data_IF_612020068863
#
_entry.id   IF_612020068863
#
_cell.length_a   1.000
_cell.length_b   1.000
_cell.length_c   1.000
_cell.angle_alpha   90.00
_cell.angle_beta   90.00
_cell.angle_gamma   90.00
#
_symmetry.space_group_name_H-M   'P 1'
#
loop_
_entity.id
_entity.type
_entity.pdbx_description
1 polymer ?
#
# COMPACT_ATOMS: atom_id res chain seq x y z
N UNK A 1 -6.98 -22.73 12.13
CA UNK A 1 -7.81 -21.89 11.41
C UNK A 1 -6.49 -20.98 10.42
N UNK A 2 -6.34 -21.21 9.46
CA UNK A 2 -4.99 -20.22 8.98
C UNK A 2 -5.07 -18.40 8.89
N UNK A 3 -4.42 -17.95 9.93
CA UNK A 3 -4.64 -16.45 9.55
C UNK A 3 -3.75 -15.96 8.72
N UNK A 4 -3.43 -16.26 7.55
CA UNK A 4 -2.74 -16.13 6.83
C UNK A 4 -2.18 -16.59 5.51
N UNK A 5 -3.66 -15.64 4.82
CA UNK A 5 -4.21 -16.00 4.08
C UNK A 5 -4.44 -14.83 3.00
N UNK A 6 -4.54 -14.77 1.79
CA UNK A 6 -4.81 -13.80 0.58
C UNK A 6 -6.22 -12.95 0.91
N UNK A 7 -5.94 -11.71 0.87
CA UNK A 7 -7.59 -11.05 0.99
C UNK A 7 -7.76 -9.96 -0.01
N UNK A 8 -9.35 -10.01 -0.95
CA UNK A 8 -8.98 -9.12 -1.34
C UNK A 8 -9.20 -7.60 -0.88
N UNK A 9 -8.96 -6.49 -1.54
CA UNK A 9 -9.25 -5.19 -1.17
C UNK A 9 -10.61 -4.89 -1.57
N UNK A 10 -11.07 -3.85 -0.90
CA UNK A 10 -12.62 -3.48 -1.39
C UNK A 10 -11.71 -1.34 -1.78
N UNK A 11 -12.96 -0.78 -2.21
CA UNK A 11 -12.79 0.42 -2.27
C UNK A 11 -12.64 1.29 -0.44
N UNK A 12 -11.84 2.05 0.01
CA UNK A 12 -11.39 2.40 1.12
C UNK A 12 -11.85 4.03 0.58
N UNK A 13 -12.39 5.13 1.78
CA UNK A 13 -12.06 6.87 1.75
C UNK A 13 -10.61 6.79 1.92
N UNK A 14 -10.39 8.06 1.15
CA UNK A 14 -9.01 8.61 0.77
C UNK A 14 -9.04 10.16 1.48
N UNK A 15 -8.49 11.01 2.36
CA UNK A 15 -8.27 11.98 2.51
C UNK A 15 -6.64 12.53 2.61
N UNK A 16 -6.49 13.25 1.55
CA UNK A 16 -4.96 14.45 1.29
C UNK A 16 -4.93 15.54 2.37
N UNK A 17 -4.32 15.39 3.54
CA UNK A 17 -4.09 16.37 4.49
C UNK A 17 -2.82 17.08 4.49
N UNK A 18 -2.80 18.39 4.72
CA UNK A 18 -1.05 19.30 4.66
C UNK A 18 -0.08 18.24 5.68
N UNK A 19 -0.63 17.06 6.50
CA UNK A 19 0.10 16.46 7.52
C UNK A 19 0.31 14.60 6.87
N UNK A 20 -0.55 14.69 6.03
CA UNK A 20 -0.24 13.14 5.56
C UNK A 20 -1.78 12.65 4.69
N UNK A 21 -1.48 11.30 4.57
CA UNK A 21 -2.89 10.88 3.99
C UNK A 21 -3.64 9.98 5.14
N UNK A 22 -4.74 10.43 5.24
CA UNK A 22 -6.13 9.50 5.98
C UNK A 22 -6.94 8.31 5.09
N UNK A 23 -7.14 7.23 5.69
CA UNK A 23 -7.46 6.39 4.81
C UNK A 23 -9.01 5.86 5.64
N UNK A 24 -9.94 6.37 5.28
CA UNK A 24 -11.14 5.51 5.91
C UNK A 24 -11.49 3.92 6.04
N UNK A 25 -11.72 3.24 6.74
CA UNK A 25 -12.08 1.78 6.60
C UNK A 25 -13.23 1.67 6.54
N UNK A 26 -14.04 0.61 6.16
CA UNK A 26 -15.29 0.46 5.86
C UNK A 26 -15.78 0.14 7.57
N UNK A 27 -15.31 -0.37 8.67
CA UNK A 27 -15.66 -0.51 9.80
C UNK A 27 -15.28 1.30 10.10
N UNK A 28 -15.19 2.07 10.27
CA UNK A 28 -15.57 3.18 10.59
C UNK A 28 -14.21 3.67 10.79
N UNK A 29 -13.12 3.35 11.13
CA UNK A 29 -12.08 3.76 11.66
C UNK A 29 -10.88 4.42 10.23
N UNK A 30 -10.55 5.67 10.81
CA UNK A 30 -9.64 5.97 10.22
C UNK A 30 -8.02 5.95 10.34
N UNK A 31 -7.34 5.86 9.65
CA UNK A 31 -5.98 5.17 9.60
C UNK A 31 -5.06 6.69 9.20
N UNK A 32 -4.20 7.54 10.03
CA UNK A 32 -3.38 8.24 9.40
C UNK A 32 -1.96 8.35 9.38
N UNK A 33 -1.38 8.25 7.97
CA UNK A 33 -0.35 7.60 7.90
C UNK A 33 0.65 9.09 7.40
N UNK A 34 1.70 9.20 8.59
CA UNK A 34 2.35 10.72 8.54
C UNK A 34 3.24 11.62 8.15
N UNK A 35 3.63 12.29 8.11
CA UNK A 35 4.47 13.17 6.63
C UNK A 35 3.68 13.25 5.38
N UNK A 36 4.38 14.48 4.22
CA UNK A 36 3.46 14.48 2.89
C UNK A 36 4.41 13.30 2.42
N UNK A 37 3.98 12.66 1.57
CA UNK A 37 4.64 11.52 0.58
C UNK A 37 5.79 12.25 0.23
N UNK A 38 7.01 11.41 -0.01
CA UNK A 38 8.10 11.94 -0.94
C UNK A 38 7.96 11.55 -2.28
N UNK A 39 8.01 12.31 -3.30
CA UNK A 39 8.32 11.64 -4.41
C UNK A 39 9.37 10.82 -4.96
N UNK A 40 8.78 9.80 -5.56
CA UNK A 40 10.00 8.53 -6.15
C UNK A 40 9.85 8.30 -7.54
N UNK A 41 10.71 8.30 -8.43
CA UNK A 41 10.23 7.33 -9.59
C UNK A 41 10.65 6.02 -9.98
N UNK A 42 9.74 5.25 -11.00
CA UNK A 42 9.90 4.04 -11.05
C UNK A 42 9.60 2.97 -9.96
N UNK A 43 10.45 3.27 -8.99
CA UNK A 43 10.22 2.05 -8.40
C UNK A 43 10.72 1.95 -6.75
N UNK A 44 9.97 1.91 -5.66
CA UNK A 44 10.48 1.63 -4.29
C UNK A 44 10.98 0.51 -3.75
N UNK A 45 11.75 0.45 -2.75
CA UNK A 45 12.53 -0.74 -2.51
C UNK A 45 12.21 -0.02 -0.94
N UNK A 46 11.34 -0.74 -0.02
CA UNK A 46 11.10 -0.37 0.79
C UNK A 46 12.27 -0.97 1.96
N UNK A 47 12.66 -0.39 3.24
CA UNK A 47 13.55 -1.27 4.29
C UNK A 47 13.70 -2.20 4.92
N UNK A 48 14.47 -3.36 4.98
CA UNK A 48 14.15 -4.00 5.40
C UNK A 48 13.52 -4.61 6.85
N UNK A 49 12.12 -5.30 7.08
CA UNK A 49 11.97 -5.56 7.74
C UNK A 49 10.91 -4.43 8.54
N UNK A 50 10.61 -3.46 8.00
CA UNK A 50 8.88 -2.67 7.60
C UNK A 50 7.75 -3.41 7.26
N UNK A 51 6.74 -3.33 7.89
CA UNK A 51 5.72 -3.05 7.19
C UNK A 51 5.22 -2.30 5.97
N UNK A 52 4.81 -2.95 4.80
CA UNK A 52 4.37 -2.14 3.57
C UNK A 52 2.75 -1.77 3.62
N UNK A 53 2.38 -0.80 3.20
CA UNK A 53 1.11 -0.63 3.10
C UNK A 53 1.19 -0.03 1.77
N UNK A 54 0.32 -0.51 0.68
CA UNK A 54 0.00 0.33 -0.73
C UNK A 54 -1.16 0.64 -1.02
N UNK A 55 -1.03 2.36 -1.14
CA UNK A 55 -2.76 2.69 -1.27
C UNK A 55 -2.48 2.88 -2.98
N UNK A 56 -3.56 2.87 -3.54
CA UNK A 56 -3.65 3.16 -5.11
C UNK A 56 -4.91 3.73 -4.67
N UNK A 57 -4.73 5.31 -5.44
CA UNK A 57 -6.11 5.54 -5.64
C UNK A 57 -6.93 6.30 -7.05
N UNK A 58 -8.15 6.84 -7.00
CA UNK A 58 -8.76 6.95 -8.17
C UNK A 58 -7.73 8.15 -8.26
N UNK A 59 -8.28 9.06 -9.65
CA UNK A 59 -7.91 9.68 -9.66
C UNK A 59 -7.84 11.58 -9.52
N UNK A 60 -9.79 11.48 -8.95
CA UNK A 60 -10.16 12.37 -7.77
C UNK A 60 -9.60 12.81 -6.91
N UNK A 61 -8.51 11.52 -6.63
CA UNK A 61 -7.86 11.38 -4.98
C UNK A 61 -9.10 11.56 -3.96
N UNK A 62 -10.20 10.37 -3.93
CA UNK A 62 -11.03 10.32 -2.76
C UNK A 62 -11.22 9.42 -2.28
N UNK A 63 -10.96 8.06 -3.23
CA UNK A 63 -11.15 6.82 -3.18
C UNK A 63 -9.78 5.97 -3.46
N UNK A 64 -9.86 5.10 -3.05
CA UNK A 64 -8.85 3.97 -2.94
C UNK A 64 -9.10 3.00 -2.61
N UNK A 65 -7.69 1.44 -3.17
CA UNK A 65 -7.63 0.36 -2.67
C UNK A 65 -6.38 0.15 -1.61
N UNK A 66 -6.67 -0.12 -0.36
CA UNK A 66 -5.45 -0.60 0.21
C UNK A 66 -5.05 -1.65 0.18
N UNK A 67 -4.05 -1.55 0.38
CA UNK A 67 -3.19 -3.47 0.19
C UNK A 67 -2.00 -3.98 1.15
N UNK A 68 -2.18 -4.54 2.62
CA UNK A 68 -1.12 -4.99 2.95
C UNK A 68 -0.28 -5.74 2.49
N UNK A 69 1.24 -5.73 2.80
CA UNK A 69 2.66 -6.46 1.63
C UNK A 69 2.45 -7.80 2.95
N UNK A 70 2.77 -8.53 3.01
CA UNK A 70 3.17 -10.04 3.82
C UNK A 70 2.90 -9.64 5.28
N UNK A 71 1.85 -8.79 5.59
CA UNK A 71 0.93 -8.29 7.32
C UNK A 71 1.12 -10.03 7.81
N UNK A 72 1.62 -9.87 8.60
CA UNK A 72 1.35 -11.60 9.84
C UNK A 72 0.40 -11.12 11.32
N UNK A 73 0.56 -9.87 11.25
CA UNK A 73 -0.07 -9.61 13.05
C UNK A 73 -1.76 -9.96 12.40
N UNK A 74 -2.23 -9.27 11.30
CA UNK A 74 -3.40 -8.78 11.17
C UNK A 74 -4.76 -10.21 10.48
N UNK A 75 -5.81 -10.64 11.42
CA UNK A 75 -6.65 -11.85 11.09
C UNK A 75 -7.17 -11.05 9.88
N UNK A 76 -7.62 -12.10 8.56
CA UNK A 76 -8.12 -12.20 7.54
C UNK A 76 -9.60 -11.56 7.70
N UNK A 77 -10.41 -11.96 8.80
CA UNK A 77 -11.85 -11.40 9.29
C UNK A 77 -11.83 -9.80 9.47
N UNK A 78 -10.38 -9.41 9.92
CA UNK A 78 -10.31 -7.94 10.01
C UNK A 78 -10.25 -7.08 9.13
N UNK A 79 -9.30 -7.76 8.31
CA UNK A 79 -8.98 -7.05 7.26
C UNK A 79 -10.44 -6.92 6.26
N UNK A 80 -10.84 -8.02 5.49
CA UNK A 80 -12.29 -8.25 4.92
C UNK A 80 -13.27 -7.27 5.47
N UNK A 81 -13.38 -7.34 7.43
CA UNK A 81 -14.28 -6.33 7.43
C UNK A 81 -13.81 -4.64 7.46
N UNK A 82 -12.77 -4.26 7.23
CA UNK A 82 -11.94 -3.12 6.94
C UNK A 82 -11.80 -2.61 5.67
N UNK A 83 -12.22 -3.57 4.79
CA UNK A 83 -11.59 -3.13 3.36
C UNK A 83 -10.55 -3.47 3.44
N UNK A 84 -9.45 -3.74 3.82
CA UNK A 84 -7.95 -3.78 3.36
C UNK A 84 -7.43 -5.05 2.71
N UNK A 85 -7.08 -5.12 1.80
CA UNK A 85 -6.41 -6.37 0.66
C UNK A 85 -4.96 -6.70 1.64
N UNK A 86 -5.04 -7.85 1.45
CA UNK A 86 -3.57 -8.66 1.60
C UNK A 86 -2.91 -9.51 0.76
N UNK A 87 -2.16 -9.40 0.49
CA UNK A 87 -1.05 -9.77 -0.30
C UNK A 87 0.32 -10.86 0.46
N UNK A 88 0.29 -12.31 0.63
CA UNK A 88 1.53 -12.60 0.81
C UNK A 88 2.14 -13.30 0.09
N UNK A 89 3.92 -12.43 0.20
CA UNK A 89 4.76 -12.80 -1.36
C UNK A 89 5.59 -13.90 -0.17
N UNK A 90 6.18 -15.28 -1.49
CA UNK A 90 7.17 -15.90 -0.71
C UNK A 90 8.39 -15.37 -1.20
N UNK A 91 9.49 -15.30 -1.03
CA UNK A 91 10.84 -15.51 -0.98
C UNK A 91 11.01 -15.65 -2.89
N UNK A 92 11.47 -14.60 -3.60
CA UNK A 92 11.96 -14.03 -5.22
C UNK A 92 10.45 -14.63 -5.45
N UNK A 93 9.39 -13.69 -4.91
CA UNK A 93 8.38 -13.68 -5.91
C UNK A 93 7.76 -12.38 -6.08
N UNK A 94 6.41 -12.32 -6.64
CA UNK A 94 6.19 -10.94 -7.55
C UNK A 94 4.34 -11.41 -7.19
N UNK A 95 3.49 -10.35 -7.29
CA UNK A 95 1.75 -10.48 -7.25
C UNK A 95 1.30 -8.86 -7.84
N UNK A 96 0.62 -8.62 -8.33
CA UNK A 96 0.24 -7.81 -8.99
C UNK A 96 -1.49 -7.73 -8.21
N UNK A 97 -1.04 -6.06 -7.39
CA UNK A 97 -2.13 -5.93 -6.32
C UNK A 97 -3.42 -4.91 -7.07
N UNK A 98 -2.82 -3.90 -8.38
CA UNK A 98 -3.96 -3.35 -9.23
C UNK A 98 -3.44 -2.85 -10.58
N UNK A 99 -4.17 -3.55 -11.51
CA UNK A 99 -3.62 -2.64 -12.83
C UNK A 99 -2.86 -1.94 -12.76
N UNK A 100 -0.93 -2.04 -13.58
CA UNK A 100 0.10 -1.43 -13.80
C UNK A 100 0.57 -1.31 -11.89
N UNK A 101 0.35 -1.64 -10.80
CA UNK A 101 0.85 -1.85 -9.72
C UNK A 101 1.13 -3.21 -9.25
N UNK A 102 2.53 -3.80 -9.11
CA UNK A 102 3.30 -5.22 -8.94
C UNK A 102 4.25 -4.66 -7.82
N UNK A 103 4.26 -5.86 -7.00
CA UNK A 103 5.06 -5.58 -5.59
C UNK A 103 5.83 -6.63 -5.50
N UNK A 104 6.83 -7.35 -5.61
CA UNK A 104 7.90 -7.94 -5.29
C UNK A 104 8.87 -7.95 -4.24
N UNK A 105 9.37 -9.11 -4.27
CA UNK A 105 10.09 -9.51 -2.82
C UNK A 105 12.06 -9.09 -3.40
N UNK A 106 12.72 -8.47 -2.83
CA UNK A 106 14.27 -8.67 -3.36
C UNK A 106 14.62 -9.21 -1.70
N UNK A 107 14.66 -10.36 -1.42
CA UNK A 107 15.53 -10.93 -0.81
C UNK A 107 14.81 -10.81 0.66
N UNK A 108 14.90 -9.53 1.59
CA UNK A 108 13.87 -9.32 2.98
C UNK A 108 13.38 -8.15 2.76
N UNK A 109 13.35 -7.49 1.61
CA UNK A 109 12.68 -6.02 1.14
C UNK A 109 11.85 -6.31 0.65
N UNK A 110 10.56 -5.85 0.47
CA UNK A 110 9.45 -5.41 -0.46
C UNK A 110 9.99 -4.11 -1.48
N UNK A 111 10.01 -4.86 -2.58
CA UNK A 111 10.22 -3.97 -3.68
C UNK A 111 8.24 -3.59 -4.45
N UNK A 112 8.23 -2.26 -4.75
CA UNK A 112 7.10 -1.44 -5.22
C UNK A 112 7.39 -1.19 -6.43
N UNK A 113 6.88 -1.19 -7.56
CA UNK A 113 6.72 -0.65 -9.14
C UNK A 113 5.25 -0.36 -9.15
N UNK A 114 5.11 0.64 -10.08
CA UNK A 114 4.01 1.67 -10.83
C UNK A 114 4.34 1.94 -12.20
N UNK A 115 3.26 1.31 -13.00
CA UNK A 115 3.58 1.56 -14.34
C UNK A 115 2.75 2.89 -14.45
N UNK A 116 3.06 3.99 -14.17
CA UNK A 116 1.67 5.04 -14.47
C UNK A 116 0.93 5.68 -15.61
N UNK A 117 1.64 4.93 -16.79
CA UNK A 117 1.07 4.69 -17.88
C UNK A 117 -0.25 4.24 -17.91
N UNK A 118 -0.27 3.24 -17.19
CA UNK A 118 -1.59 2.27 -16.80
C UNK A 118 -2.74 2.56 -15.38
N UNK A 119 -1.80 3.03 -14.53
CA UNK A 119 -2.69 3.73 -13.55
C UNK A 119 -2.94 4.85 -13.52
N UNK A 120 -4.77 5.21 -13.52
CA UNK A 120 -5.39 6.37 -13.91
C UNK A 120 -5.42 7.65 -12.72
N UNK A 121 -4.59 6.97 -11.48
CA UNK A 121 -5.23 7.79 -10.02
C UNK A 121 -3.37 7.72 -9.61
N UNK A 122 -2.75 8.07 -8.10
CA UNK A 122 -2.04 7.71 -7.66
C UNK A 122 -1.56 6.49 -6.71
N UNK A 123 -0.70 5.93 -6.79
CA UNK A 123 -0.06 4.81 -6.38
C UNK A 123 0.99 5.88 -4.85
N UNK A 124 0.62 4.91 -3.37
CA UNK A 124 1.58 5.67 -2.33
C UNK A 124 2.15 3.98 -1.61
N UNK A 125 3.49 4.29 -1.15
CA UNK A 125 3.93 3.34 -0.50
C UNK A 125 4.12 3.60 0.88
N UNK A 126 3.51 3.18 1.78
CA UNK A 126 4.01 3.29 3.11
C UNK A 126 5.11 2.29 3.94
N UNK A 127 6.06 2.50 4.23
CA UNK A 127 7.00 1.89 5.25
C UNK A 127 7.23 2.24 6.27
N UNK A 128 6.62 1.54 7.31
CA UNK A 128 6.41 1.45 8.74
C UNK A 128 6.63 0.86 9.85
N UNK A 129 7.24 0.55 11.04
CA UNK A 129 7.55 0.18 12.03
C UNK A 129 7.22 0.89 13.23
N UNK A 130 7.34 0.13 14.79
CA UNK A 130 6.93 0.93 15.49
C UNK A 130 8.05 2.14 16.19
N UNK A 131 9.22 1.83 15.25
CA UNK A 131 10.26 3.01 15.29
C UNK A 131 10.32 4.19 13.97
N UNK A 132 9.86 3.98 12.83
CA UNK A 132 9.93 5.14 11.77
C UNK A 132 8.56 5.11 10.83
N UNK A 133 8.08 5.77 10.60
CA UNK A 133 7.27 5.42 9.59
C UNK A 133 7.69 6.34 8.34
N UNK A 134 7.84 5.90 6.73
CA UNK A 134 8.12 7.02 5.73
C UNK A 134 6.67 6.85 4.63
N UNK A 135 6.43 7.46 3.93
CA UNK A 135 5.87 7.44 3.06
C UNK A 135 5.94 8.10 1.70
N UNK A 136 6.19 7.34 0.56
CA UNK A 136 6.23 7.55 -0.77
C UNK A 136 5.02 7.55 -1.56
N UNK A 137 5.15 8.88 -2.52
CA UNK A 137 4.67 8.58 -3.57
C UNK A 137 5.14 8.00 -5.11
N UNK A 138 4.64 7.42 -5.44
CA UNK A 138 5.48 7.04 -7.32
C UNK A 138 4.96 7.72 -8.22
N UNK A 139 5.91 8.64 -8.65
CA UNK A 139 5.37 9.59 -9.84
C UNK A 139 6.17 8.90 -10.84
N UNK A 140 5.69 9.04 -11.95
CA UNK A 140 6.23 9.38 -13.72
C UNK A 140 7.27 9.57 -13.58
N UNK A 141 8.46 8.66 -14.27
CA UNK A 141 9.55 9.32 -14.35
C UNK A 141 9.84 10.57 -15.15
N UNK A 142 9.90 12.47 -14.41
CA UNK A 142 9.94 12.92 -15.51
C UNK A 142 10.81 13.55 -16.72
N UNK A 143 9.11 13.83 -17.37
CA UNK A 143 10.24 14.68 -18.48
C UNK A 143 10.93 16.15 -18.69
#
# INVERSE_FOLDING_TARGET
>A
MSQRSNVAPSTVGVDFVEGGVVVEYLDGRDVFYHGPPEPVEGAITAPPGKEVHVLVTDPDGVEGVMTYVNDRNTHEEILESTGVGRVMLERDDEEVLYPGVTVSTAGYSICVEADLEVVDGRVFVFAEDEMSEHAYELVAEGE
#
